data_IF_989305312944
#
_entry.id   IF_989305312944
#
_cell.length_a   1.000
_cell.length_b   1.000
_cell.length_c   1.000
_cell.angle_alpha   90.00
_cell.angle_beta   90.00
_cell.angle_gamma   90.00
#
_symmetry.space_group_name_H-M   'P 1'
#
loop_
_entity.id
_entity.type
_entity.pdbx_description
1 polymer ?
#
# COMPACT_ATOMS: atom_id res chain seq x y z
N UNK A 1 -8.67 -4.44 4.40
CA UNK A 1 -7.94 -2.34 4.68
C UNK A 1 -7.68 -1.83 3.38
N UNK A 2 -7.91 -0.90 3.11
CA UNK A 2 -6.88 0.07 2.02
C UNK A 2 -6.92 1.01 2.10
N UNK A 3 -6.34 1.83 1.56
CA UNK A 3 -5.52 3.27 2.23
C UNK A 3 -5.38 3.47 0.72
N UNK A 4 -6.00 4.89 0.02
CA UNK A 4 -4.95 5.32 -1.27
C UNK A 4 -4.39 6.88 -0.77
N UNK A 5 -3.25 7.05 -1.33
CA UNK A 5 -2.82 7.85 -1.68
C UNK A 5 -2.28 8.78 -2.69
N UNK A 6 -2.77 10.22 -2.58
CA UNK A 6 -2.12 11.08 -3.84
C UNK A 6 -0.84 11.89 -3.04
N UNK A 7 0.58 12.37 -3.95
CA UNK A 7 1.43 13.29 -4.20
C UNK A 7 2.03 13.99 -5.72
N UNK A 8 1.86 15.37 -5.77
CA UNK A 8 1.93 15.99 -7.22
C UNK A 8 1.43 14.96 -8.17
N UNK A 9 2.30 14.21 -9.14
CA UNK A 9 1.75 13.59 -10.19
C UNK A 9 2.03 11.63 -9.62
N UNK A 10 1.49 11.65 -8.79
CA UNK A 10 2.09 10.11 -7.95
C UNK A 10 0.85 9.58 -7.35
N UNK A 11 0.62 8.82 -7.73
CA UNK A 11 -0.31 7.75 -6.88
C UNK A 11 0.84 6.68 -5.90
N UNK A 12 -0.11 6.00 -4.77
CA UNK A 12 0.03 4.50 -4.07
C UNK A 12 -1.10 4.75 -3.40
N UNK A 13 -1.28 2.98 -3.35
CA UNK A 13 -2.61 2.50 -2.75
C UNK A 13 -1.33 1.16 -1.58
N UNK A 14 -2.24 1.64 -1.11
CA UNK A 14 -2.10 0.35 -0.18
C UNK A 14 -2.81 -0.68 0.69
N UNK A 15 -2.85 -2.25 0.31
CA UNK A 15 -3.90 -2.76 0.76
C UNK A 15 -3.58 -4.16 1.65
N UNK A 16 -4.39 -4.47 2.80
CA UNK A 16 -4.23 -5.54 3.81
C UNK A 16 -5.08 -6.19 3.22
N UNK A 17 -4.64 -7.63 2.60
CA UNK A 17 -6.17 -8.61 1.81
C UNK A 17 -5.39 -9.86 3.05
N UNK A 18 -6.52 -10.94 2.74
CA UNK A 18 -6.55 -12.41 2.78
C UNK A 18 -6.79 -12.92 1.74
N UNK A 19 -5.31 -13.82 0.75
CA UNK A 19 -5.88 -14.73 0.41
C UNK A 19 -6.03 -16.06 0.63
N UNK A 20 -6.20 -17.11 0.43
CA UNK A 20 -6.70 -18.57 0.51
C UNK A 20 -6.30 -19.23 2.09
N UNK A 21 -4.86 -18.82 2.34
CA UNK A 21 -4.24 -19.00 3.08
C UNK A 21 -3.51 -18.36 4.39
N UNK A 22 -3.22 -17.14 3.74
CA UNK A 22 -2.05 -16.45 4.56
C UNK A 22 -2.61 -14.80 4.26
N UNK A 23 -2.04 -13.44 5.04
CA UNK A 23 -2.40 -12.21 5.01
C UNK A 23 -1.13 -11.84 4.18
N UNK A 24 -1.40 -11.34 3.03
CA UNK A 24 -0.70 -10.13 2.27
C UNK A 24 -1.23 -8.65 2.11
N UNK A 25 0.16 -7.95 2.55
CA UNK A 25 -0.23 -5.92 1.92
C UNK A 25 0.31 -6.32 0.42
N UNK A 26 -0.37 -5.91 -0.43
CA UNK A 26 0.06 -5.45 -1.15
C UNK A 26 -0.40 -3.50 -1.47
N UNK A 27 0.91 -3.44 -2.74
CA UNK A 27 1.52 -1.90 -3.14
C UNK A 27 0.69 -2.10 -4.43
N UNK A 28 0.22 -1.19 -4.89
CA UNK A 28 0.30 -0.48 -6.00
C UNK A 28 0.81 0.92 -5.79
N UNK A 29 1.32 1.27 -6.96
CA UNK A 29 1.68 2.70 -7.55
C UNK A 29 2.42 3.09 -8.53
N UNK A 30 2.55 4.48 -9.33
CA UNK A 30 2.88 4.52 -10.29
C UNK A 30 2.45 6.73 -10.50
N UNK A 31 3.15 6.83 -11.73
CA UNK A 31 2.20 8.38 -12.06
C UNK A 31 1.42 8.33 -12.60
N UNK A 32 0.79 9.79 -12.24
CA UNK A 32 -1.02 10.03 -12.93
C UNK A 32 -1.06 10.21 -14.39
N UNK A 33 0.17 10.70 -14.89
CA UNK A 33 -0.16 10.56 -16.47
C UNK A 33 0.66 9.66 -17.32
N UNK A 34 -0.43 8.30 -17.15
CA UNK A 34 -0.05 7.23 -17.95
C UNK A 34 1.16 6.71 -17.73
N UNK A 35 1.56 6.52 -16.77
CA UNK A 35 3.15 5.65 -16.00
C UNK A 35 2.45 4.85 -15.91
N UNK A 36 3.36 3.56 -16.24
CA UNK A 36 3.31 2.01 -15.96
C UNK A 36 3.07 1.61 -14.51
N UNK A 37 1.95 1.29 -13.69
CA UNK A 37 1.37 1.04 -12.61
C UNK A 37 2.30 -0.07 -11.80
N UNK A 38 3.05 0.18 -11.08
CA UNK A 38 4.22 -0.83 -10.51
C UNK A 38 3.23 -1.70 -9.00
N UNK A 39 2.57 -2.97 -9.46
CA UNK A 39 2.07 -3.57 -8.24
C UNK A 39 3.19 -4.52 -7.74
N UNK A 40 3.58 -4.68 -5.97
CA UNK A 40 3.84 -5.39 -5.54
C UNK A 40 3.31 -6.11 -3.95
N UNK A 41 3.46 -7.33 -4.05
CA UNK A 41 2.41 -8.15 -3.10
C UNK A 41 3.52 -8.69 -2.33
N UNK A 42 3.41 -8.46 -0.67
CA UNK A 42 4.69 -9.09 0.01
C UNK A 42 3.21 -10.07 1.10
N UNK A 43 3.24 -11.57 1.28
CA UNK A 43 2.67 -12.36 2.21
C UNK A 43 3.06 -12.48 3.37
N UNK A 44 2.41 -12.70 4.55
CA UNK A 44 3.10 -12.68 5.80
C UNK A 44 1.93 -13.94 6.32
N UNK A 45 2.39 -15.11 7.15
CA UNK A 45 1.45 -15.88 7.75
C UNK A 45 0.73 -15.86 9.32
N UNK A 46 0.85 -14.38 9.50
CA UNK A 46 -0.04 -14.07 10.22
C UNK A 46 -0.53 -12.61 10.24
N UNK A 47 -2.09 -12.20 10.97
CA UNK A 47 -2.22 -11.11 10.26
C UNK A 47 -1.90 -9.91 11.62
N UNK A 48 -0.72 -9.92 12.42
CA UNK A 48 -0.37 -9.52 13.04
C UNK A 48 0.88 -8.58 12.50
N UNK A 49 2.13 -9.84 12.16
CA UNK A 49 2.70 -8.95 11.26
C UNK A 49 2.79 -8.38 9.64
N UNK A 50 0.94 -8.75 9.30
CA UNK A 50 0.92 -7.72 8.19
C UNK A 50 0.23 -6.77 8.40
N UNK A 51 0.14 -6.62 9.47
CA UNK A 51 -0.83 -5.36 10.61
C UNK A 51 0.63 -4.52 10.60
N UNK A 52 1.81 -5.00 11.40
CA UNK A 52 2.59 -3.51 11.81
C UNK A 52 3.08 -3.38 10.48
N UNK A 53 3.41 -4.71 9.10
CA UNK A 53 4.26 -3.71 8.42
C UNK A 53 3.26 -2.81 7.45
N UNK A 54 1.66 -3.09 7.64
CA UNK A 54 0.51 -2.15 7.13
C UNK A 54 0.83 -0.72 7.56
N UNK A 55 0.82 -0.52 8.94
CA UNK A 55 0.62 0.51 9.27
C UNK A 55 2.34 1.26 9.30
N UNK A 56 3.73 0.44 9.50
CA UNK A 56 4.65 0.99 8.99
C UNK A 56 4.98 1.74 7.44
N UNK A 57 4.11 0.75 6.74
CA UNK A 57 4.00 1.24 5.25
C UNK A 57 3.14 2.53 4.90
N UNK A 58 2.41 2.64 5.86
CA UNK A 58 1.51 3.88 6.32
C UNK A 58 1.73 5.21 6.51
N UNK A 59 2.55 4.76 7.70
CA UNK A 59 3.26 6.11 7.97
C UNK A 59 4.10 6.85 7.25
N UNK A 60 4.81 5.16 6.48
CA UNK A 60 6.17 5.91 5.83
C UNK A 60 5.61 6.72 4.36
N UNK A 61 4.02 6.63 4.04
CA UNK A 61 3.61 7.53 3.06
C UNK A 61 3.14 8.77 3.80
N UNK A 62 2.79 8.64 4.53
CA UNK A 62 2.61 10.06 5.53
C UNK A 62 4.14 10.96 5.93
N UNK A 63 4.88 10.49 6.13
CA UNK A 63 6.43 10.93 6.09
C UNK A 63 7.08 11.69 4.86
N UNK A 64 6.70 10.68 4.08
CA UNK A 64 6.77 11.55 2.47
C UNK A 64 6.39 12.21 1.85
N UNK A 65 5.20 12.92 2.59
CA UNK A 65 4.10 13.89 2.19
C UNK A 65 3.03 13.55 0.80
N UNK A 66 2.56 12.09 1.15
CA UNK A 66 1.53 11.67 0.52
C UNK A 66 0.39 12.14 1.81
N UNK A 67 -0.86 12.64 0.97
CA UNK A 67 -1.97 12.42 1.58
C UNK A 67 -2.98 11.67 1.16
N UNK A 68 -3.60 10.99 2.19
CA UNK A 68 -4.80 9.71 1.95
C UNK A 68 -5.62 10.46 1.36
N UNK A 69 -6.81 9.59 0.14
CA UNK A 69 -7.94 10.84 -0.75
C UNK A 69 -9.10 9.22 -0.31
N UNK A 70 -8.88 8.16 0.11
CA UNK A 70 -9.74 7.21 -0.02
C UNK A 70 -9.21 6.29 1.38
#
# INVERSE_FOLDING_TARGET
>A
MIIAYRKDTRYYALSLERDMFNWCVCKSYGGTYGRAEHRRKKPFDDFSSAFDYFESEHERRLKRGYHIIE
#
